data_IF_095673594126
#
_entry.id   IF_095673594126
#
_cell.length_a   1.000
_cell.length_b   1.000
_cell.length_c   1.000
_cell.angle_alpha   90.00
_cell.angle_beta   90.00
_cell.angle_gamma   90.00
#
_symmetry.space_group_name_H-M   'P 1'
#
loop_
_entity.id
_entity.type
_entity.pdbx_description
1 polymer ?
#
# COMPACT_ATOMS: atom_id res chain seq x y z
N UNK A 1 22.98 11.52 4.10
CA UNK A 1 22.09 11.99 3.14
C UNK A 1 21.05 11.82 3.74
N UNK A 2 20.14 13.31 3.78
CA UNK A 2 19.21 13.80 3.92
C UNK A 2 18.12 13.54 2.85
N UNK A 3 16.63 12.74 2.94
CA UNK A 3 15.64 12.90 2.13
C UNK A 3 14.71 14.05 2.01
N UNK A 4 14.35 14.90 1.37
CA UNK A 4 13.32 15.42 1.57
C UNK A 4 12.11 14.86 1.55
N UNK A 5 10.87 15.01 2.05
CA UNK A 5 9.62 14.74 1.47
C UNK A 5 8.99 15.60 0.93
N UNK A 6 7.95 15.58 -0.34
CA UNK A 6 7.67 16.48 -1.03
C UNK A 6 6.10 16.06 -1.37
N UNK A 7 5.37 16.46 -0.58
CA UNK A 7 3.79 16.41 -0.90
C UNK A 7 3.69 16.69 -1.89
N UNK A 8 2.82 16.58 -2.82
CA UNK A 8 2.00 17.49 -3.82
C UNK A 8 0.58 17.23 -2.79
N UNK A 9 -0.07 18.62 -2.97
CA UNK A 9 -1.35 19.11 -1.90
C UNK A 9 -1.96 19.72 -3.51
N UNK A 10 -2.90 19.41 -3.56
CA UNK A 10 -4.02 20.84 -3.71
C UNK A 10 -5.49 21.11 -3.24
N UNK A 11 -5.32 22.43 -2.89
CA UNK A 11 -6.73 22.64 -1.84
C UNK A 11 -5.83 22.18 -0.43
N UNK A 12 -6.90 22.03 0.87
CA UNK A 12 -6.99 21.82 1.73
C UNK A 12 -6.70 20.16 2.44
N UNK A 13 -5.49 19.24 2.23
CA UNK A 13 -5.52 18.06 2.44
C UNK A 13 -5.69 17.15 1.15
N UNK A 14 -5.72 17.33 -0.30
CA UNK A 14 -5.99 16.19 -1.17
C UNK A 14 -4.67 15.77 -1.36
N UNK A 15 -4.51 14.35 -1.88
CA UNK A 15 -3.44 14.32 -2.28
C UNK A 15 -3.27 12.96 -3.59
N UNK A 16 -2.23 13.41 -4.43
CA UNK A 16 -2.43 12.34 -5.50
C UNK A 16 -0.88 11.40 -5.23
N UNK A 17 0.15 11.93 -5.08
CA UNK A 17 1.29 11.15 -4.68
C UNK A 17 2.10 11.68 -3.27
N UNK A 18 2.73 10.78 -2.60
CA UNK A 18 3.66 11.85 -1.88
C UNK A 18 4.86 11.30 -2.33
N UNK A 19 5.86 12.01 -3.11
CA UNK A 19 7.30 12.04 -3.72
C UNK A 19 8.20 12.09 -2.62
N UNK A 20 9.13 11.34 -3.04
CA UNK A 20 10.59 12.13 -2.25
C UNK A 20 11.61 12.66 -2.70
N UNK A 21 12.17 13.73 -2.39
CA UNK A 21 12.84 14.70 -3.53
C UNK A 21 14.63 14.65 -2.92
N UNK A 22 15.73 13.44 -3.16
CA UNK A 22 16.95 13.75 -3.03
C UNK A 22 17.25 15.24 -2.29
N UNK A 23 17.61 15.38 -1.51
CA UNK A 23 18.87 16.63 -1.57
C UNK A 23 20.22 16.20 -2.51
N UNK A 24 20.57 17.05 -3.12
CA UNK A 24 22.22 17.45 -3.79
C UNK A 24 22.67 17.36 -2.60
N UNK A 25 24.05 16.45 -2.73
CA UNK A 25 25.07 16.70 -1.84
C UNK A 25 25.57 18.23 -2.15
N UNK A 26 25.37 19.29 -1.22
CA UNK A 26 26.27 20.62 -1.14
C UNK A 26 25.67 21.44 -0.13
N UNK A 27 24.51 20.79 1.11
CA UNK A 27 24.49 22.31 1.69
C UNK A 27 24.58 21.09 3.34
N UNK A 28 25.88 21.67 3.75
CA UNK A 28 25.96 20.96 5.40
C UNK A 28 24.54 21.40 6.40
N UNK A 29 23.36 20.64 6.25
CA UNK A 29 22.94 20.82 7.52
C UNK A 29 23.37 20.39 8.53
N UNK A 30 23.15 20.46 9.81
CA UNK A 30 24.31 19.44 11.52
C UNK A 30 23.56 18.38 11.02
N UNK A 31 24.06 17.69 12.17
CA UNK A 31 23.73 15.93 12.39
C UNK A 31 22.30 16.14 12.99
N UNK A 32 21.59 15.30 13.39
CA UNK A 32 19.95 15.27 13.60
C UNK A 32 19.64 15.46 15.26
N UNK A 33 18.85 16.83 14.92
CA UNK A 33 18.34 16.38 16.75
C UNK A 33 16.50 16.14 16.12
N UNK A 34 15.69 15.81 16.59
CA UNK A 34 14.41 15.84 16.44
C UNK A 34 13.77 17.05 16.42
N UNK A 35 13.82 17.88 15.20
CA UNK A 35 13.69 19.07 14.71
C UNK A 35 12.08 18.90 14.19
N UNK A 36 11.03 19.70 14.74
CA UNK A 36 9.71 19.66 14.08
C UNK A 36 9.53 19.94 12.65
N UNK A 37 9.05 19.14 11.71
CA UNK A 37 8.49 19.30 10.49
C UNK A 37 8.56 20.68 10.39
N UNK A 38 9.29 21.19 9.19
CA UNK A 38 9.31 22.72 8.36
C UNK A 38 8.28 22.44 7.15
N UNK A 39 7.05 23.42 7.19
CA UNK A 39 6.02 23.53 6.32
C UNK A 39 6.52 24.66 5.62
N UNK A 40 6.44 24.61 3.91
CA UNK A 40 6.67 25.41 3.25
C UNK A 40 5.66 25.40 1.78
N UNK A 41 4.82 26.64 1.57
CA UNK A 41 4.13 26.78 0.51
C UNK A 41 4.97 27.39 -0.93
N UNK A 42 5.38 26.79 -1.81
CA UNK A 42 6.07 27.05 -3.36
C UNK A 42 5.05 27.12 -4.31
N UNK A 43 4.67 28.24 -4.85
CA UNK A 43 3.74 28.01 -6.54
C UNK A 43 2.81 26.67 -5.98
N UNK A 44 1.48 26.98 -5.49
CA UNK A 44 0.64 26.32 -4.87
C UNK A 44 0.54 25.26 -4.36
N UNK A 45 1.64 24.49 -3.79
CA UNK A 45 2.27 23.19 -3.35
C UNK A 45 2.36 23.65 -2.02
N UNK A 46 2.31 22.36 -1.00
CA UNK A 46 2.22 22.73 0.52
C UNK A 46 3.60 21.33 0.44
N UNK A 47 4.83 22.10 1.02
CA UNK A 47 6.05 21.07 1.16
C UNK A 47 6.59 20.39 2.66
N UNK A 48 6.62 19.48 2.96
CA UNK A 48 6.65 18.73 4.09
C UNK A 48 8.06 18.04 4.79
N UNK A 49 9.14 18.85 5.12
CA UNK A 49 10.47 18.43 5.39
C UNK A 49 10.83 17.68 6.71
N UNK A 50 11.36 16.59 6.19
CA UNK A 50 11.10 15.69 7.43
C UNK A 50 13.09 15.05 7.31
N UNK A 51 14.38 15.76 7.86
CA UNK A 51 15.54 15.38 7.11
C UNK A 51 15.95 14.21 8.57
N UNK A 52 16.72 13.13 7.58
CA UNK A 52 17.18 12.23 8.63
C UNK A 52 16.30 10.95 8.70
N UNK A 53 15.05 11.54 8.10
CA UNK A 53 13.83 10.24 8.01
C UNK A 53 13.74 9.13 6.98
N UNK A 54 13.50 8.17 7.15
CA UNK A 54 13.00 7.21 5.73
C UNK A 54 11.61 7.98 5.24
N UNK A 55 11.13 7.64 4.30
CA UNK A 55 9.81 7.90 3.51
C UNK A 55 8.95 7.44 4.21
N UNK A 56 8.78 6.12 4.45
CA UNK A 56 7.92 5.35 5.32
C UNK A 56 7.42 6.07 5.85
N UNK A 57 8.70 6.12 7.07
CA UNK A 57 8.08 6.01 8.18
C UNK A 57 7.54 8.18 8.34
N UNK A 58 8.30 8.84 7.50
CA UNK A 58 7.46 9.83 7.78
C UNK A 58 5.81 10.04 7.22
N UNK A 59 5.87 9.24 5.74
CA UNK A 59 4.40 9.06 5.14
C UNK A 59 3.81 8.19 6.35
N UNK A 60 3.68 7.48 7.63
CA UNK A 60 2.93 7.30 8.49
C UNK A 60 2.93 8.55 9.74
N UNK A 61 3.90 9.23 9.97
CA UNK A 61 3.51 10.21 10.79
C UNK A 61 2.78 11.12 10.39
N UNK A 62 2.94 11.39 9.13
CA UNK A 62 2.26 12.39 8.41
C UNK A 62 0.52 11.61 8.25
N UNK A 63 0.77 10.31 8.19
CA UNK A 63 -0.75 9.50 7.99
C UNK A 63 -1.68 9.99 9.48
N UNK A 64 -0.87 9.73 10.58
CA UNK A 64 -1.13 10.14 12.08
C UNK A 64 -1.56 11.45 12.40
N UNK A 65 -1.01 12.63 11.76
CA UNK A 65 -1.02 14.07 11.50
C UNK A 65 -2.77 14.10 10.97
N UNK A 66 -2.94 13.81 9.93
CA UNK A 66 -4.04 13.80 9.13
C UNK A 66 -5.47 13.14 9.52
N UNK A 67 -4.97 12.05 10.28
CA UNK A 67 -6.00 11.75 11.66
C UNK A 67 -6.23 10.05 11.31
N UNK A 68 -5.78 9.25 10.77
CA UNK A 68 -5.16 7.82 10.67
C UNK A 68 -4.48 7.13 11.53
N UNK A 69 -5.47 6.58 12.24
CA UNK A 69 -5.00 5.28 13.18
C UNK A 69 -3.80 4.22 12.64
N UNK A 70 -3.52 3.60 13.69
CA UNK A 70 -2.44 2.11 12.99
C UNK A 70 -3.87 1.38 12.39
N UNK A 71 -3.52 0.39 11.52
CA UNK A 71 -4.63 -0.11 10.54
C UNK A 71 -5.15 -1.17 11.70
N UNK A 72 -4.37 -2.08 12.71
CA UNK A 72 -4.48 -2.61 13.55
C UNK A 72 -5.18 -2.57 14.81
N UNK A 73 -5.65 -0.76 14.86
CA UNK A 73 -6.82 -0.56 15.67
C UNK A 73 -7.93 -0.46 15.17
N UNK A 74 -8.33 -0.82 13.74
CA UNK A 74 -9.62 -0.97 12.84
C UNK A 74 -10.70 -1.52 14.26
N UNK A 75 -11.37 -1.21 14.19
CA UNK A 75 -12.70 -1.36 14.86
C UNK A 75 -13.00 -2.96 14.24
N UNK A 76 -13.09 -3.15 12.70
CA UNK A 76 -13.43 -4.65 12.05
C UNK A 76 -11.96 -5.46 12.41
N UNK A 77 -11.11 -5.03 12.65
CA UNK A 77 -9.20 -5.83 12.80
C UNK A 77 -9.50 -7.05 13.20
N UNK A 78 -10.39 -7.62 13.96
CA UNK A 78 -10.47 -8.90 14.60
C UNK A 78 -11.14 -9.38 13.35
N UNK A 79 -11.53 -9.11 12.30
CA UNK A 79 -12.21 -10.08 11.24
C UNK A 79 -10.75 -10.52 10.54
N UNK A 80 -9.85 -9.74 10.57
CA UNK A 80 -8.43 -10.07 9.55
C UNK A 80 -7.25 -10.28 10.25
N UNK A 81 -6.97 -10.17 11.72
CA UNK A 81 -5.58 -10.44 12.50
C UNK A 81 -6.09 -11.02 13.59
N UNK A 82 -5.47 -11.94 14.28
CA UNK A 82 -5.67 -12.25 15.32
C UNK A 82 -4.64 -11.83 16.64
N UNK A 83 -4.69 -11.06 17.76
CA UNK A 83 -3.60 -10.45 18.54
C UNK A 83 -3.65 -11.58 19.37
N UNK A 84 -2.07 -11.82 19.47
CA UNK A 84 -1.63 -12.83 20.15
C UNK A 84 -1.23 -11.99 22.00
N UNK A 85 -1.75 -11.56 22.84
CA UNK A 85 -2.15 -10.70 24.06
C UNK A 85 -0.74 -11.34 24.67
N UNK A 86 -1.12 -12.41 24.72
CA UNK A 86 0.39 -13.11 25.81
C UNK A 86 2.05 -12.62 24.96
N UNK A 87 1.71 -12.44 24.13
CA UNK A 87 3.40 -12.02 23.40
C UNK A 87 3.56 -10.96 23.28
N UNK A 88 2.63 -9.45 24.37
CA UNK A 88 2.94 -8.20 24.19
C UNK A 88 3.55 -7.96 25.13
N UNK A 89 4.43 -6.82 25.11
CA UNK A 89 4.70 -6.40 26.74
C UNK A 89 3.79 -5.78 27.30
N UNK A 90 3.62 -6.00 28.73
CA UNK A 90 2.31 -5.91 29.28
C UNK A 90 1.90 -4.23 29.22
N UNK A 91 2.78 -2.82 28.93
CA UNK A 91 2.72 -1.76 28.87
C UNK A 91 2.76 -1.25 27.89
N UNK A 92 2.84 -2.12 26.62
CA UNK A 92 2.43 -1.91 25.21
C UNK A 92 0.74 -2.48 24.29
N UNK A 93 0.42 -2.92 25.33
CA UNK A 93 -1.06 -3.95 25.08
C UNK A 93 -1.80 -3.14 24.83
N UNK A 94 -2.10 -1.97 25.34
CA UNK A 94 -2.93 -0.41 24.43
C UNK A 94 -2.91 -0.05 23.63
N UNK A 95 -1.60 -0.44 22.93
CA UNK A 95 -1.23 0.23 21.70
C UNK A 95 -2.47 -0.98 20.59
N UNK A 96 -3.22 -2.10 21.07
CA UNK A 96 -3.80 -2.77 20.60
C UNK A 96 -5.00 -2.77 20.56
N UNK A 97 -5.26 -1.47 21.27
CA UNK A 97 -6.91 -1.05 21.84
C UNK A 97 -7.53 -0.62 20.25
N UNK A 98 -8.89 -1.49 19.97
CA UNK A 98 -9.36 -1.10 18.79
C UNK A 98 -10.58 0.22 19.21
N UNK A 99 -9.91 0.86 18.08
CA UNK A 99 -11.07 2.40 17.99
C UNK A 99 -12.41 2.08 17.56
N UNK A 100 -13.49 2.80 17.69
CA UNK A 100 -14.54 3.16 17.73
C UNK A 100 -15.16 2.79 16.37
N UNK A 101 -16.13 2.84 15.95
CA UNK A 101 -16.74 2.67 14.57
C UNK A 101 -16.98 4.19 14.53
N UNK A 102 -17.11 5.22 15.47
CA UNK A 102 -17.35 6.61 15.57
C UNK A 102 -16.08 7.31 15.17
N UNK A 103 -15.15 6.60 15.97
CA UNK A 103 -13.64 6.85 15.68
C UNK A 103 -13.04 6.71 15.05
N UNK A 104 -13.12 5.88 14.35
CA UNK A 104 -12.37 5.10 13.35
C UNK A 104 -13.62 4.44 12.08
N UNK A 105 -13.89 5.32 11.26
CA UNK A 105 -15.02 5.43 10.25
C UNK A 105 -13.91 5.12 8.86
N UNK A 106 -13.91 3.74 8.38
CA UNK A 106 -13.35 3.31 7.27
C UNK A 106 -13.89 3.61 5.63
N UNK A 107 -14.70 4.68 5.49
CA UNK A 107 -15.48 4.82 4.36
C UNK A 107 -16.16 3.76 3.38
N UNK A 108 -16.32 2.01 4.11
CA UNK A 108 -16.21 0.83 3.86
C UNK A 108 -14.94 0.22 2.73
N UNK A 109 -13.52 0.98 3.01
CA UNK A 109 -12.85 0.39 2.48
C UNK A 109 -12.40 -0.50 3.44
N UNK A 110 -11.61 -1.52 2.63
CA UNK A 110 -10.99 -3.04 3.47
C UNK A 110 -9.83 -3.00 3.96
N UNK A 111 -9.91 -3.92 5.27
CA UNK A 111 -8.06 -3.95 5.96
C UNK A 111 -7.26 -4.17 4.68
N UNK A 112 -6.53 -3.53 4.67
CA UNK A 112 -4.78 -3.46 4.06
C UNK A 112 -4.20 -3.79 5.17
N UNK A 113 -3.55 -5.21 5.02
CA UNK A 113 -2.03 -5.48 5.38
C UNK A 113 -0.78 -4.84 5.36
N UNK A 114 -0.88 -4.35 3.92
CA UNK A 114 0.36 -3.84 3.46
C UNK A 114 0.17 -2.41 3.90
N UNK A 115 -0.78 -1.43 4.64
CA UNK A 115 -1.14 0.01 5.00
C UNK A 115 0.61 0.25 5.52
N UNK A 116 0.99 1.65 5.04
CA UNK A 116 1.78 2.16 5.89
C UNK A 116 1.82 2.41 7.66
N UNK A 117 -0.05 2.37 7.92
CA UNK A 117 -0.26 2.29 9.15
C UNK A 117 -0.66 1.07 9.98
N UNK A 118 -0.07 0.08 9.43
CA UNK A 118 -0.07 -1.11 9.79
C UNK A 118 1.41 -1.66 10.88
N UNK A 119 0.99 -2.14 11.69
CA UNK A 119 2.33 -2.69 12.69
C UNK A 119 2.92 -4.25 11.70
N UNK A 120 4.00 -4.31 11.94
CA UNK A 120 4.73 -5.76 11.60
C UNK A 120 4.15 -6.50 12.85
N UNK A 121 4.34 -7.95 12.08
CA UNK A 121 3.54 -8.89 13.25
C UNK A 121 4.67 -9.29 14.32
N UNK A 122 5.65 -9.27 14.99
CA UNK A 122 6.43 -8.51 16.04
C UNK A 122 6.28 -7.50 16.87
N UNK A 123 5.91 -6.52 15.94
CA UNK A 123 6.02 -5.23 16.92
C UNK A 123 5.40 -5.02 18.27
N UNK A 124 5.74 -4.43 19.41
CA UNK A 124 5.50 -4.12 20.70
C UNK A 124 6.11 -6.14 21.19
N UNK A 125 6.71 -6.41 20.97
CA UNK A 125 7.51 -7.70 21.51
C UNK A 125 8.85 -8.02 21.59
N UNK A 126 9.82 -8.92 22.30
CA UNK A 126 10.80 -9.05 22.05
C UNK A 126 10.98 -10.91 21.22
N UNK A 127 11.01 -10.12 20.12
CA UNK A 127 10.97 -11.78 18.62
C UNK A 127 9.66 -12.50 18.87
N UNK A 128 8.96 -12.10 19.41
CA UNK A 128 8.04 -13.14 19.07
C UNK A 128 6.58 -12.21 18.25
N UNK A 129 6.07 -13.05 17.67
CA UNK A 129 4.52 -13.06 17.02
C UNK A 129 3.60 -12.27 17.72
N UNK A 130 2.99 -11.14 17.59
CA UNK A 130 2.19 -10.20 18.47
C UNK A 130 1.15 -10.36 17.66
N UNK A 131 0.92 -10.36 16.61
CA UNK A 131 -0.39 -10.53 15.03
C UNK A 131 -0.05 -11.48 14.54
N UNK A 132 -1.18 -12.61 14.31
CA UNK A 132 -1.25 -13.57 13.22
C UNK A 132 -2.62 -12.98 12.19
N UNK A 133 -2.05 -13.20 10.59
CA UNK A 133 -2.94 -12.69 10.02
C UNK A 133 -3.86 -13.97 9.64
N UNK A 134 -5.22 -14.07 10.23
CA UNK A 134 -6.07 -15.04 9.74
C UNK A 134 -5.68 -15.50 8.38
N UNK A 135 -5.55 -14.70 7.05
CA UNK A 135 -4.97 -15.32 5.75
C UNK A 135 -3.27 -15.59 6.01
N UNK A 136 -2.89 -16.51 6.18
CA UNK A 136 -1.29 -16.49 6.46
C UNK A 136 -0.61 -16.17 5.16
N UNK A 137 -1.18 -16.07 4.36
CA UNK A 137 -0.63 -15.28 2.96
C UNK A 137 -0.42 -14.10 3.20
N UNK A 138 -1.13 -13.40 4.05
CA UNK A 138 -0.72 -11.81 4.18
C UNK A 138 0.24 -11.53 5.34
N UNK A 139 1.16 -12.69 5.94
CA UNK A 139 1.34 -12.60 7.12
C UNK A 139 2.63 -11.70 7.04
N UNK A 140 3.94 -11.92 6.17
CA UNK A 140 4.56 -10.92 5.81
C UNK A 140 4.80 -9.55 5.14
N UNK A 141 2.96 -9.35 4.50
CA UNK A 141 2.85 -8.04 4.48
C UNK A 141 2.59 -7.06 5.32
N UNK A 142 2.20 -7.58 6.50
CA UNK A 142 2.28 -6.75 7.30
C UNK A 142 3.80 -5.87 7.45
N UNK A 143 3.66 -4.50 7.92
CA UNK A 143 4.42 -3.95 8.57
C UNK A 143 5.63 -2.79 7.47
N UNK A 144 4.51 -2.99 6.49
CA UNK A 144 4.79 -1.58 5.23
C UNK A 144 5.82 -0.60 5.76
N UNK A 145 7.05 -0.17 5.39
CA UNK A 145 7.63 0.65 5.93
C UNK A 145 8.64 1.56 4.84
N UNK A 146 7.75 1.44 3.49
CA UNK A 146 8.28 1.95 2.23
C UNK A 146 7.26 2.88 1.67
N UNK A 147 5.99 2.94 1.39
CA UNK A 147 5.47 3.66 1.22
C UNK A 147 3.74 3.63 1.41
N UNK A 148 2.83 4.78 1.32
CA UNK A 148 1.43 4.14 1.38
C UNK A 148 1.15 3.12 0.52
N UNK A 149 -0.12 2.48 0.61
CA UNK A 149 -0.71 1.89 -0.04
C UNK A 149 -1.78 2.19 -0.87
N UNK A 150 -2.32 2.04 -2.37
CA UNK A 150 -3.22 2.75 -2.79
C UNK A 150 -4.64 2.84 -1.83
N UNK A 151 -4.85 1.73 -1.06
CA UNK A 151 -6.04 2.16 0.06
C UNK A 151 -5.94 3.19 0.80
N UNK A 152 -4.42 3.20 1.10
CA UNK A 152 -4.19 4.55 2.18
C UNK A 152 -4.47 5.99 1.48
N UNK A 153 -4.17 6.08 0.25
CA UNK A 153 -4.26 7.10 -0.30
C UNK A 153 -6.08 7.15 -0.47
N UNK A 154 -6.33 6.30 -1.18
CA UNK A 154 -7.92 6.52 -1.23
C UNK A 154 -8.67 6.39 -0.35
N UNK A 155 -8.30 6.19 0.98
CA UNK A 155 -9.00 6.46 2.20
C UNK A 155 -9.02 7.82 2.48
N UNK A 156 -7.64 8.58 2.34
CA UNK A 156 -7.32 10.23 3.01
C UNK A 156 -8.32 10.81 1.65
N UNK A 157 -8.00 10.19 0.64
CA UNK A 157 -9.23 11.26 -0.52
C UNK A 157 -11.09 11.25 -0.06
N UNK A 158 -10.90 10.07 0.07
CA UNK A 158 -12.85 9.77 0.78
C UNK A 158 -12.64 10.84 2.35
N UNK A 159 -12.11 10.97 2.98
CA UNK A 159 -11.88 11.63 4.05
C UNK A 159 -11.31 12.99 3.96
N UNK A 160 -11.27 13.37 3.15
CA UNK A 160 -10.93 15.13 2.87
C UNK A 160 -11.60 15.40 2.03
N UNK A 161 -12.58 14.36 1.37
CA UNK A 161 -13.48 14.72 -0.29
C UNK A 161 -12.69 15.53 -1.31
N UNK A 162 -11.79 14.57 -1.43
CA UNK A 162 -11.01 15.36 -2.79
C UNK A 162 -11.54 15.07 -4.03
N UNK A 163 -12.32 14.31 -4.68
CA UNK A 163 -13.33 14.53 -5.80
C UNK A 163 -14.12 14.87 -5.82
N UNK A 164 -15.10 15.58 -4.84
CA UNK A 164 -15.91 16.04 -5.22
C UNK A 164 -16.71 17.22 -6.04
N UNK A 165 -15.14 17.56 -6.53
CA UNK A 165 -14.96 19.10 -7.32
C UNK A 165 -15.05 18.40 -9.04
N UNK A 166 -14.86 17.29 -9.09
CA UNK A 166 -14.80 16.76 -10.25
C UNK A 166 -16.23 16.01 -10.48
N UNK A 167 -16.44 17.32 -11.63
CA UNK A 167 -17.56 16.99 -12.40
C UNK A 167 -18.34 15.65 -12.91
N UNK A 168 -19.23 15.16 -13.61
CA UNK A 168 -19.27 13.67 -13.84
C UNK A 168 -18.58 13.55 -15.66
N UNK A 169 -18.21 14.33 -15.92
CA UNK A 169 -17.90 14.11 -17.99
C UNK A 169 -15.81 14.14 -17.30
N UNK A 170 -14.78 13.56 -16.15
CA UNK A 170 -14.13 13.38 -15.42
C UNK A 170 -13.51 11.66 -16.58
N UNK A 171 -12.59 11.48 -16.09
CA UNK A 171 -12.06 9.94 -16.67
C UNK A 171 -13.34 8.96 -16.22
N UNK A 172 -13.05 8.06 -16.97
CA UNK A 172 -14.01 6.84 -16.30
C UNK A 172 -12.79 5.49 -16.05
N UNK A 173 -12.97 5.31 -14.75
CA UNK A 173 -11.53 4.49 -14.22
C UNK A 173 -11.80 3.39 -14.29
N UNK A 174 -11.45 2.91 -14.49
CA UNK A 174 -11.31 0.87 -14.10
C UNK A 174 -10.66 0.03 -13.31
N UNK A 175 -11.29 -1.04 -13.20
CA UNK A 175 -10.38 -1.85 -12.10
C UNK A 175 -10.09 -1.23 -10.68
N UNK A 176 -11.27 -0.52 -10.68
CA UNK A 176 -11.09 0.26 -8.97
C UNK A 176 -10.08 1.19 -8.53
N UNK A 177 -9.63 1.86 -9.97
CA UNK A 177 -8.98 3.61 -9.42
C UNK A 177 -10.28 4.18 -9.55
N UNK A 178 -9.90 5.65 -9.28
CA UNK A 178 -10.84 6.79 -8.62
C UNK A 178 -9.73 8.12 -10.15
N UNK A 179 -10.50 8.90 -9.97
CA UNK A 179 -10.30 10.35 -10.81
C UNK A 179 -9.57 10.92 -9.87
N UNK A 180 -8.06 11.47 -10.88
CA UNK A 180 -6.99 12.26 -9.92
C UNK A 180 -7.81 13.37 -9.45
N UNK A 181 -7.32 14.27 -8.01
CA UNK A 181 -7.93 15.40 -7.44
C UNK A 181 -7.47 16.62 -8.26
N UNK A 182 -6.35 16.57 -8.91
CA UNK A 182 -5.97 18.01 -9.37
C UNK A 182 -6.09 17.55 -10.85
N UNK A 183 -6.36 16.25 -11.28
CA UNK A 183 -6.63 16.15 -12.52
C UNK A 183 -8.14 15.45 -13.24
N UNK A 184 -8.56 16.19 -12.80
CA UNK A 184 -10.20 14.86 -13.56
C UNK A 184 -10.44 14.00 -14.63
N UNK A 185 -9.52 14.75 -15.27
CA UNK A 185 -9.27 13.72 -16.89
C UNK A 185 -8.02 12.49 -16.70
N UNK A 186 -7.47 11.93 -15.06
CA UNK A 186 -7.03 10.86 -15.52
C UNK A 186 -7.43 10.19 -14.38
N UNK A 187 -6.94 8.81 -14.17
CA UNK A 187 -7.36 8.35 -13.21
C UNK A 187 -6.10 8.04 -12.26
N UNK A 188 -5.65 7.80 -10.81
CA UNK A 188 -5.01 7.24 -9.78
C UNK A 188 -5.57 5.79 -9.84
N UNK A 189 -4.20 4.59 -10.29
CA UNK A 189 -4.80 3.00 -10.13
C UNK A 189 -4.26 2.41 -9.39
N UNK A 190 -4.81 1.60 -8.95
CA UNK A 190 -4.29 0.74 -7.81
C UNK A 190 -2.67 0.05 -8.22
N UNK A 191 -2.30 -0.85 -7.68
CA UNK A 191 -0.95 -1.01 -7.74
C UNK A 191 -1.17 -2.40 -8.65
N UNK A 192 -0.11 -1.95 -10.01
CA UNK A 192 -0.59 -3.54 -10.83
C UNK A 192 -0.99 -2.87 -12.31
N UNK A 193 -2.09 -1.58 -12.14
CA UNK A 193 -2.77 -1.06 -13.04
C UNK A 193 -2.31 -0.11 -13.42
N UNK A 194 -2.51 0.30 -14.90
CA UNK A 194 -1.76 1.85 -15.33
C UNK A 194 -2.64 2.06 -16.68
N UNK A 195 -2.03 3.15 -17.57
CA UNK A 195 -2.86 3.95 -18.11
C UNK A 195 -3.65 4.97 -17.58
N UNK A 196 -4.59 5.96 -18.55
CA UNK A 196 -5.34 6.53 -18.32
C UNK A 196 -6.74 6.46 -17.79
N UNK A 197 -7.26 4.85 -17.48
CA UNK A 197 -8.30 4.49 -17.59
C UNK A 197 -7.71 3.44 -15.97
N UNK A 198 -6.81 2.94 -15.82
CA UNK A 198 -6.51 1.86 -15.06
C UNK A 198 -6.92 0.71 -16.08
N UNK A 199 -6.75 0.55 -17.55
CA UNK A 199 -7.38 -0.50 -17.75
C UNK A 199 -6.04 -1.62 -18.29
N UNK A 200 -4.74 -0.77 -18.28
CA UNK A 200 -3.62 -1.33 -18.62
C UNK A 200 -2.66 -1.75 -17.84
N UNK A 201 -1.49 -2.72 -18.13
CA UNK A 201 -0.74 -3.17 -17.20
C UNK A 201 0.11 -1.92 -16.70
N UNK A 202 0.44 -1.94 -15.47
CA UNK A 202 1.43 -0.60 -14.65
C UNK A 202 2.82 -0.59 -15.58
N UNK A 203 3.40 0.28 -16.05
CA UNK A 203 4.81 0.51 -16.26
C UNK A 203 6.11 0.54 -15.01
N UNK A 204 6.89 -0.36 -15.54
CA UNK A 204 8.31 -0.48 -14.30
C UNK A 204 8.33 1.00 -13.52
N UNK A 205 8.78 1.24 -12.60
CA UNK A 205 8.73 2.38 -11.77
C UNK A 205 10.43 2.47 -10.69
N UNK A 206 10.43 3.42 -10.54
CA UNK A 206 11.49 4.19 -9.64
C UNK A 206 12.97 3.14 -9.69
N UNK A 207 13.19 3.32 -11.26
CA UNK A 207 14.53 2.38 -11.91
C UNK A 207 14.76 1.01 -12.03
N UNK A 208 13.88 0.53 -12.32
CA UNK A 208 13.49 -0.80 -12.92
C UNK A 208 13.34 -0.74 -14.42
N UNK A 209 14.05 -1.28 -14.82
CA UNK A 209 14.67 -1.54 -16.63
C UNK A 209 12.87 -1.63 -17.44
N UNK A 210 12.86 -0.54 -18.12
CA UNK A 210 11.98 -0.14 -18.79
C UNK A 210 11.08 -1.12 -19.71
N UNK A 211 11.79 -2.50 -20.28
CA UNK A 211 11.43 -3.66 -20.75
C UNK A 211 11.05 -4.46 -19.67
N UNK A 212 11.08 -4.42 -18.59
CA UNK A 212 10.93 -5.69 -17.53
C UNK A 212 8.79 -5.93 -17.36
N UNK A 213 8.65 -6.90 -16.67
CA UNK A 213 7.29 -7.28 -16.78
C UNK A 213 6.55 -7.43 -18.05
N UNK A 214 5.40 -8.63 -18.28
CA UNK A 214 4.75 -8.84 -19.43
C UNK A 214 3.07 -8.67 -18.95
N UNK A 215 2.23 -9.00 -19.96
CA UNK A 215 1.29 -9.69 -19.76
C UNK A 215 1.10 -11.23 -20.81
N UNK A 216 1.00 -11.85 -19.87
CA UNK A 216 0.89 -13.36 -20.36
C UNK A 216 -0.37 -13.71 -20.20
N UNK A 217 -1.09 -13.94 -21.31
CA UNK A 217 -2.10 -15.51 -21.42
C UNK A 217 -1.72 -16.88 -21.70
N UNK A 218 -2.51 -17.11 -20.72
CA UNK A 218 -2.45 -18.57 -19.91
C UNK A 218 -3.30 -18.92 -20.42
N UNK A 219 -3.24 -20.23 -21.32
CA UNK A 219 -3.81 -20.99 -22.20
C UNK A 219 -3.67 -22.75 -21.76
N UNK A 220 -2.53 -23.00 -21.16
CA UNK A 220 -2.14 -24.19 -20.25
C UNK A 220 -2.68 -25.01 -19.53
N UNK A 221 -3.40 -25.80 -18.81
CA UNK A 221 -3.90 -26.95 -18.20
C UNK A 221 -2.48 -27.37 -17.12
N UNK A 222 -1.41 -27.61 -18.16
CA UNK A 222 -0.27 -28.00 -17.44
C UNK A 222 0.33 -26.85 -17.01
N UNK A 223 1.14 -26.78 -16.08
CA UNK A 223 2.19 -25.94 -15.26
C UNK A 223 3.05 -25.11 -15.64
N UNK A 224 3.29 -23.98 -15.82
CA UNK A 224 3.95 -23.31 -16.41
C UNK A 224 5.01 -22.48 -15.73
N UNK A 225 6.13 -22.55 -16.34
CA UNK A 225 7.51 -21.60 -15.12
C UNK A 225 6.94 -20.01 -15.51
N UNK A 226 7.19 -18.91 -14.94
CA UNK A 226 7.05 -18.06 -15.10
C UNK A 226 8.70 -17.59 -13.81
N UNK A 227 9.13 -16.64 -14.75
CA UNK A 227 10.57 -16.25 -14.15
C UNK A 227 10.56 -14.79 -14.04
N UNK A 228 11.18 -14.09 -13.24
CA UNK A 228 11.77 -12.65 -13.60
C UNK A 228 12.63 -12.22 -12.23
N UNK A 229 12.86 -10.71 -12.97
CA UNK A 229 13.84 -10.33 -11.86
C UNK A 229 13.60 -9.00 -11.96
N UNK A 230 13.97 -7.80 -10.90
CA UNK A 230 14.32 -6.48 -11.21
C UNK A 230 15.64 -6.33 -9.72
N UNK A 231 16.03 -5.09 -10.58
CA UNK A 231 17.46 -4.66 -9.31
C UNK A 231 16.91 -3.46 -9.33
N UNK A 232 17.66 -3.25 -7.86
CA UNK A 232 17.77 -1.56 -7.44
C UNK A 232 18.41 -0.66 -8.52
N UNK A 233 17.93 0.82 -8.57
CA UNK A 233 18.69 0.87 -9.28
C UNK A 233 20.14 1.81 -9.39
N UNK A 234 20.62 1.59 -7.74
CA UNK A 234 21.46 1.86 -6.47
C UNK A 234 22.08 0.81 -6.67
N UNK A 235 23.38 0.96 -7.11
CA UNK A 235 24.85 -0.28 -7.18
C UNK A 235 25.41 -0.31 -5.94
N UNK A 236 25.73 0.50 -4.63
CA UNK A 236 26.06 0.36 -3.65
C UNK A 236 25.04 1.34 -2.90
N UNK A 237 24.35 0.70 -1.80
CA UNK A 237 23.51 1.14 -0.51
C UNK A 237 21.81 0.77 -1.07
N UNK A 238 21.16 1.58 -0.50
CA UNK A 238 19.42 1.07 -0.48
C UNK A 238 18.69 2.37 -1.46
N UNK A 239 18.64 1.67 -2.36
CA UNK A 239 17.19 3.19 -2.96
C UNK A 239 16.35 3.61 -1.68
N UNK A 240 15.78 4.67 -2.15
CA UNK A 240 14.88 5.02 -1.75
C UNK A 240 13.32 4.69 -1.56
N UNK A 241 13.21 3.85 -3.19
CA UNK A 241 12.03 3.45 -3.36
C UNK A 241 11.86 1.63 -3.56
N UNK A 242 11.37 1.15 -3.63
CA UNK A 242 11.53 -0.14 -4.46
C UNK A 242 11.33 0.04 -5.97
N UNK A 243 12.40 -0.31 -6.93
CA UNK A 243 12.30 -0.45 -8.79
C UNK A 243 11.36 -2.05 -8.67
N UNK A 244 10.25 -1.85 -9.38
CA UNK A 244 9.31 -2.61 -9.38
C UNK A 244 8.96 -2.85 -11.07
N UNK A 245 8.85 -4.21 -11.13
CA UNK A 245 7.99 -4.72 -12.15
C UNK A 245 6.65 -5.41 -12.22
N UNK A 246 6.00 -5.47 -13.22
CA UNK A 246 4.58 -5.96 -13.00
C UNK A 246 4.54 -6.90 -13.95
N UNK A 247 3.68 -8.33 -13.45
CA UNK A 247 3.39 -8.93 -14.65
C UNK A 247 1.70 -9.04 -14.42
N UNK A 248 0.92 -9.00 -15.55
CA UNK A 248 -0.43 -9.92 -15.42
C UNK A 248 -0.31 -10.97 -16.30
N UNK A 249 -0.63 -11.98 -15.59
CA UNK A 249 -1.29 -12.90 -16.01
C UNK A 249 -2.80 -13.37 -16.31
N UNK A 250 -3.26 -13.39 -17.57
CA UNK A 250 -4.88 -13.46 -17.94
C UNK A 250 -4.99 -15.10 -18.47
N UNK A 251 -6.46 -15.19 -17.66
CA UNK A 251 -6.86 -16.68 -18.72
C UNK A 251 -8.05 -16.31 -19.55
N UNK A 252 -8.53 -16.93 -20.38
CA UNK A 252 -9.72 -17.07 -20.81
C UNK A 252 -10.88 -16.89 -19.87
N UNK A 253 -11.93 -16.49 -20.49
CA UNK A 253 -13.38 -16.02 -19.98
C UNK A 253 -13.16 -17.25 -18.81
N UNK A 254 -14.12 -16.77 -17.52
CA UNK A 254 -14.65 -18.12 -16.92
C UNK A 254 -13.28 -19.03 -16.06
N UNK A 255 -12.12 -18.86 -16.38
CA UNK A 255 -11.01 -19.80 -15.50
C UNK A 255 -10.52 -18.85 -14.73
N UNK A 256 -10.06 -19.51 -14.03
CA UNK A 256 -9.17 -19.04 -13.17
C UNK A 256 -7.63 -19.64 -13.10
N UNK A 257 -6.87 -19.05 -12.49
CA UNK A 257 -5.43 -19.33 -12.70
C UNK A 257 -4.77 -19.79 -10.95
N UNK A 258 -4.39 -21.12 -10.82
CA UNK A 258 -3.46 -21.48 -9.85
C UNK A 258 -2.30 -20.83 -10.20
N UNK A 259 -1.40 -21.06 -8.58
CA UNK A 259 -0.23 -20.01 -8.67
C UNK A 259 0.42 -21.42 -7.87
N UNK A 260 1.43 -21.17 -7.44
CA UNK A 260 2.65 -22.08 -6.52
C UNK A 260 3.68 -21.08 -6.55
N UNK A 261 4.57 -20.70 -5.87
CA UNK A 261 5.70 -19.89 -5.54
C UNK A 261 6.61 -20.78 -5.60
N UNK A 262 7.54 -21.28 -6.36
CA UNK A 262 9.17 -21.78 -6.68
C UNK A 262 9.68 -21.11 -5.74
N UNK A 263 10.59 -20.38 -6.07
CA UNK A 263 11.58 -19.68 -4.91
C UNK A 263 11.16 -18.17 -5.15
N UNK A 264 11.44 -17.26 -4.14
CA UNK A 264 12.06 -16.01 -4.45
C UNK A 264 13.52 -15.92 -3.50
N UNK A 265 14.40 -14.49 -3.98
CA UNK A 265 15.35 -14.12 -3.36
C UNK A 265 15.13 -12.74 -2.41
N UNK A 266 15.61 -12.90 -1.98
CA UNK A 266 16.39 -11.69 -0.90
C UNK A 266 16.33 -11.91 0.14
N UNK A 267 16.49 -10.49 0.70
CA UNK A 267 16.88 -10.79 2.86
C UNK A 267 15.37 -10.83 3.41
N UNK A 268 15.37 -11.81 4.09
CA UNK A 268 14.09 -12.01 4.52
C UNK A 268 13.99 -11.02 5.73
N UNK A 269 12.82 -9.99 5.50
CA UNK A 269 12.29 -8.68 6.65
C UNK A 269 10.42 -8.34 6.75
N UNK A 270 10.49 -7.77 7.87
CA UNK A 270 8.67 -7.41 8.09
C UNK A 270 8.16 -6.27 6.70
N UNK A 271 7.42 -6.43 6.28
CA UNK A 271 6.97 -6.06 4.97
C UNK A 271 7.78 -6.13 3.66
N UNK A 272 8.51 -7.15 4.16
CA UNK A 272 9.49 -7.49 2.88
C UNK A 272 10.20 -6.04 2.09
N UNK A 273 10.48 -5.47 3.39
CA UNK A 273 11.34 -3.62 3.31
C UNK A 273 12.76 -4.01 2.31
N UNK A 274 13.24 -5.16 2.12
CA UNK A 274 14.37 -4.68 1.31
C UNK A 274 13.95 -5.22 -0.57
N UNK A 275 13.30 -5.70 -0.58
CA UNK A 275 12.82 -6.53 -1.53
C UNK A 275 11.99 -8.25 -1.61
N UNK A 276 11.02 -7.79 -2.18
CA UNK A 276 10.40 -9.48 -2.47
C UNK A 276 9.36 -9.61 -3.73
N UNK A 277 8.75 -10.38 -3.64
CA UNK A 277 7.13 -10.75 -4.58
C UNK A 277 6.00 -10.71 -4.41
N UNK A 278 5.31 -10.12 -4.80
CA UNK A 278 3.92 -9.53 -4.24
C UNK A 278 3.08 -10.16 -5.33
N UNK A 279 1.61 -11.10 -4.74
CA UNK A 279 0.61 -11.36 -5.78
C UNK A 279 -0.63 -11.38 -5.08
N UNK A 280 -1.07 -10.68 -6.29
CA UNK A 280 -2.60 -10.29 -6.27
C UNK A 280 -3.22 -10.98 -7.02
N UNK A 281 -3.95 -11.98 -6.46
CA UNK A 281 -4.82 -12.83 -7.30
C UNK A 281 -6.18 -12.98 -7.09
N UNK A 282 -6.63 -11.91 -5.93
CA UNK A 282 -8.21 -11.81 -5.15
C UNK A 282 -8.48 -10.31 -5.32
N UNK A 283 -7.97 -9.88 -4.07
CA UNK A 283 -8.78 -8.35 -4.22
C UNK A 283 -7.30 -7.72 -4.83
N UNK A 284 -7.67 -6.35 -5.90
CA UNK A 284 -6.43 -5.88 -6.68
C UNK A 284 -6.04 -4.71 -5.89
N UNK A 285 -6.87 -4.20 -5.11
CA UNK A 285 -6.98 -2.94 -3.87
C UNK A 285 -5.74 -2.72 -3.28
N UNK A 286 -6.30 -3.89 -2.26
CA UNK A 286 -5.21 -3.80 -1.33
C UNK A 286 -3.50 -4.40 -1.90
N UNK A 287 -2.79 -4.25 -0.50
CA UNK A 287 -1.41 -5.00 -0.71
C UNK A 287 -1.62 -6.54 -1.07
N UNK A 288 -1.33 -7.01 -1.97
CA UNK A 288 -1.59 -8.58 -2.18
C UNK A 288 -0.31 -9.40 -1.27
N UNK A 289 -0.31 -10.59 -1.57
CA UNK A 289 0.36 -11.27 -0.41
C UNK A 289 2.06 -11.44 -0.93
N UNK A 290 2.99 -10.65 0.59
CA UNK A 290 4.43 -10.47 -0.23
C UNK A 290 4.92 -11.23 0.36
N UNK A 291 6.03 -12.04 -0.24
CA UNK A 291 6.75 -13.07 -0.42
C UNK A 291 8.04 -12.55 -0.29
N UNK A 292 9.69 -12.83 0.38
CA UNK A 292 10.79 -12.33 0.28
C UNK A 292 11.89 -13.57 1.38
N UNK A 293 10.89 -14.18 2.17
CA UNK A 293 11.03 -15.35 3.21
C UNK A 293 11.35 -16.53 2.39
N UNK A 294 11.86 -17.58 2.78
CA UNK A 294 11.80 -19.10 2.65
C UNK A 294 10.82 -19.80 3.27
N UNK A 295 10.44 -19.06 4.54
CA UNK A 295 9.38 -19.71 5.23
C UNK A 295 8.05 -19.53 4.52
N UNK A 296 7.70 -18.11 3.65
CA UNK A 296 6.55 -17.99 3.04
C UNK A 296 6.08 -18.57 1.89
N UNK A 297 7.25 -18.70 0.92
CA UNK A 297 7.27 -20.27 0.05
C UNK A 297 6.35 -21.36 0.13
N UNK A 298 7.09 -21.72 1.57
CA UNK A 298 6.37 -22.63 1.98
C UNK A 298 4.89 -23.11 3.03
N UNK A 299 4.67 -21.81 3.52
CA UNK A 299 3.42 -21.39 4.47
C UNK A 299 2.08 -21.03 3.28
N UNK A 300 2.81 -20.08 2.13
CA UNK A 300 1.64 -19.84 0.60
C UNK A 300 0.86 -21.11 0.54
N UNK A 301 1.49 -21.58 0.15
CA UNK A 301 0.83 -23.21 -0.09
C UNK A 301 0.45 -23.00 -2.49
N UNK A 302 -0.91 -22.99 -2.24
CA UNK A 302 -1.48 -22.94 -3.48
C UNK A 302 -2.32 -21.64 -3.38
N UNK A 303 -2.33 -20.44 -4.48
CA UNK A 303 -3.26 -19.46 -4.24
C UNK A 303 -3.98 -19.77 -5.79
N UNK A 304 -5.28 -19.22 -5.79
CA UNK A 304 -5.92 -19.41 -7.04
C UNK A 304 -6.58 -17.64 -7.24
N UNK A 305 -6.58 -17.58 -8.05
CA UNK A 305 -7.15 -16.36 -8.84
C UNK A 305 -8.75 -16.15 -8.44
N UNK A 306 -9.59 -15.01 -8.19
CA UNK A 306 -11.37 -14.97 -8.01
C UNK A 306 -11.60 -14.42 -9.42
N UNK A 307 -10.65 -13.99 -10.26
CA UNK A 307 -11.23 -14.08 -11.86
C UNK A 307 -9.77 -14.11 -12.70
N UNK A 308 -10.34 -13.95 -13.93
CA UNK A 308 -9.22 -14.10 -14.58
C UNK A 308 -7.89 -13.47 -14.95
N UNK A 309 -7.69 -12.76 -13.88
CA UNK A 309 -6.56 -12.04 -13.94
C UNK A 309 -5.71 -12.54 -12.40
N UNK A 310 -4.35 -12.34 -12.72
CA UNK A 310 -3.63 -12.52 -11.45
C UNK A 310 -2.57 -11.73 -12.00
N UNK A 311 -1.72 -10.69 -10.60
CA UNK A 311 -0.94 -9.77 -11.08
C UNK A 311 0.02 -10.25 -9.99
N UNK A 312 1.31 -10.24 -10.72
CA UNK A 312 2.46 -11.08 -10.39
C UNK A 312 3.51 -9.26 -9.83
N UNK A 313 3.75 -9.24 -8.93
CA UNK A 313 4.86 -7.55 -8.52
C UNK A 313 5.92 -8.26 -8.25
N UNK A 314 7.63 -8.17 -8.87
CA UNK A 314 8.93 -8.03 -8.32
C UNK A 314 9.37 -6.85 -7.69
N UNK A 315 10.01 -6.48 -6.65
CA UNK A 315 10.32 -5.56 -6.09
C UNK A 315 11.36 -5.18 -5.53
N UNK A 316 12.71 -4.32 -5.16
CA UNK A 316 13.60 -4.00 -4.89
C UNK A 316 14.17 -2.76 -4.43
N UNK A 317 14.33 -2.90 -3.18
CA UNK A 317 15.79 -1.35 -3.03
C UNK A 317 17.05 -1.71 -2.12
N UNK A 318 17.38 -2.77 -2.27
CA UNK A 318 18.53 -3.58 -2.06
C UNK A 318 18.67 -4.64 -3.16
N UNK A 319 19.68 -4.98 -3.90
CA UNK A 319 20.36 -5.66 -5.00
C UNK A 319 19.35 -5.85 -6.37
N UNK A 320 19.72 -7.29 -6.80
CA UNK A 320 18.68 -7.71 -7.48
C UNK A 320 17.88 -9.10 -7.09
N UNK A 321 16.58 -8.65 -7.25
CA UNK A 321 15.56 -10.28 -6.45
C UNK A 321 15.24 -10.62 -7.72
N UNK A 322 14.80 -11.99 -7.41
CA UNK A 322 14.50 -12.54 -8.79
C UNK A 322 13.24 -13.37 -8.32
N UNK A 323 12.44 -14.11 -8.71
CA UNK A 323 11.20 -14.68 -8.83
C UNK A 323 11.25 -15.94 -9.40
N UNK A 324 10.43 -16.98 -9.07
CA UNK A 324 9.93 -17.90 -9.71
C UNK A 324 8.48 -18.46 -9.52
N UNK A 325 7.78 -18.57 -10.12
CA UNK A 325 5.93 -19.12 -9.98
C UNK A 325 6.00 -20.52 -10.97
N UNK A 326 5.37 -21.40 -10.83
CA UNK A 326 4.85 -21.96 -11.33
C UNK A 326 3.29 -21.39 -11.77
N UNK A 327 2.56 -21.94 -12.73
CA UNK A 327 0.89 -21.15 -12.99
C UNK A 327 0.63 -21.99 -13.59
N UNK A 328 -0.96 -22.48 -13.46
CA UNK A 328 -1.58 -22.98 -15.12
C UNK A 328 -3.17 -22.56 -15.13
N UNK A 329 -3.87 -22.76 -16.14
CA UNK A 329 -5.57 -22.62 -15.81
C UNK A 329 -6.00 -23.35 -14.77
N UNK A 330 -7.55 -23.42 -14.44
CA UNK A 330 -8.07 -24.20 -13.89
C UNK A 330 -9.84 -23.98 -13.95
N UNK A 331 -10.01 -24.89 -13.85
CA UNK A 331 -11.92 -24.64 -14.24
C UNK A 331 -12.13 -23.84 -12.57
N UNK A 332 -13.03 -22.89 -12.19
CA UNK A 332 -13.51 -22.74 -10.78
C UNK A 332 -14.02 -23.45 -10.26
N UNK A 333 -14.80 -24.43 -10.71
CA UNK A 333 -15.39 -25.83 -9.91
C UNK A 333 -14.27 -26.48 -9.11
N UNK A 334 -13.05 -26.64 -9.66
CA UNK A 334 -12.10 -27.10 -9.09
C UNK A 334 -11.14 -26.32 -7.91
N UNK A 335 -11.88 -25.28 -7.77
CA UNK A 335 -10.93 -24.01 -6.73
C UNK A 335 -11.31 -24.46 -5.45
N UNK A 336 -10.86 -24.95 -4.34
CA UNK A 336 -11.36 -25.60 -3.28
C UNK A 336 -12.30 -24.30 -2.66
N UNK A 337 -12.83 -24.52 -1.82
CA UNK A 337 -14.45 -23.27 -1.14
C UNK A 337 -13.30 -22.99 -0.12
N UNK A 338 -12.24 -23.08 0.54
CA UNK A 338 -11.49 -22.51 1.22
C UNK A 338 -10.59 -21.79 0.57
N UNK A 339 -10.48 -21.64 -0.54
CA UNK A 339 -9.51 -21.02 -1.89
C UNK A 339 -10.07 -19.63 -2.04
N UNK A 340 -10.87 -19.30 -1.38
CA UNK A 340 -11.63 -17.94 -1.36
C UNK A 340 -11.98 -17.75 0.06
N UNK A 341 -11.04 -17.18 0.85
CA UNK A 341 -11.46 -16.59 2.48
C UNK A 341 -13.24 -15.92 1.87
N UNK A 342 -13.81 -16.48 2.96
CA UNK A 342 -15.31 -15.54 3.18
C UNK A 342 -15.60 -14.30 3.37
N UNK A 343 -13.95 -13.73 3.62
CA UNK A 343 -14.19 -12.53 4.06
C UNK A 343 -14.07 -11.26 2.70
N UNK A 344 -13.90 -11.87 1.21
CA UNK A 344 -13.51 -11.38 -0.15
C UNK A 344 -15.09 -11.43 -1.25
N UNK A 345 -16.26 -11.46 0.35
CA UNK A 345 -17.54 -11.75 -0.45
C UNK A 345 -18.12 -10.33 -0.52
N UNK A 346 -17.09 -8.96 -0.30
CA UNK A 346 -18.06 -7.87 0.08
C UNK A 346 -18.44 -6.74 -1.54
N UNK A 347 -19.50 -7.00 -1.78
CA UNK A 347 -20.10 -6.10 -3.27
C UNK A 347 -19.80 -4.79 -3.10
N UNK A 348 -18.18 -4.51 -3.80
CA UNK A 348 -17.86 -2.89 -3.66
C UNK A 348 -18.95 -2.24 -4.53
N UNK A 349 -20.06 -2.21 -4.81
CA UNK A 349 -20.89 -1.60 -5.85
C UNK A 349 -21.02 -0.20 -5.09
N UNK A 350 -21.08 -0.26 -3.37
CA UNK A 350 -21.00 1.05 -3.08
C UNK A 350 -20.17 2.35 -3.01
N UNK A 351 -18.66 1.47 -3.18
CA UNK A 351 -17.99 2.74 -3.82
C UNK A 351 -18.11 3.38 -5.07
N UNK A 352 -18.92 2.91 -6.01
CA UNK A 352 -18.76 3.67 -7.11
C UNK A 352 -20.27 4.41 -7.43
N UNK A 353 -21.34 4.75 -6.40
CA UNK A 353 -22.16 5.57 -6.12
C UNK A 353 -21.41 6.64 -5.57
N UNK A 354 -21.35 7.96 -5.11
CA UNK A 354 -20.77 8.44 -4.09
C UNK A 354 -21.65 9.14 -3.82
N UNK A 355 -22.97 8.26 -2.89
CA UNK A 355 -24.10 7.90 -1.93
C UNK A 355 -23.56 7.54 -0.54
N UNK A 356 -22.18 8.00 0.24
CA UNK A 356 -22.09 7.64 1.34
C UNK A 356 -22.70 8.83 2.66
N UNK A 357 -23.88 8.67 3.00
CA UNK A 357 -24.17 9.99 3.62
C UNK A 357 -23.44 9.89 5.14
N UNK A 358 -22.31 10.55 5.03
CA UNK A 358 -21.50 10.78 6.25
C UNK A 358 -22.14 11.76 7.10
N UNK A 359 -22.07 11.29 8.73
CA UNK A 359 -22.52 12.52 9.43
C UNK A 359 -22.02 13.31 9.94
N UNK A 360 -22.34 14.86 9.15
CA UNK A 360 -21.65 15.95 9.13
C UNK A 360 -20.80 17.11 10.19
N UNK A 361 -21.43 16.22 11.44
CA UNK A 361 -21.18 17.29 12.60
C UNK A 361 -20.13 17.30 13.49
N UNK A 362 -19.59 15.64 13.47
CA UNK A 362 -18.72 15.24 14.49
C UNK A 362 -16.82 15.28 13.07
N UNK A 363 -16.79 15.03 12.18
CA UNK A 363 -16.21 15.18 11.18
C UNK A 363 -15.40 16.42 11.28
N UNK A 364 -16.81 17.87 10.99
CA UNK A 364 -15.77 19.26 11.03
C UNK A 364 -15.16 19.76 12.48
N UNK A 365 -15.40 19.18 13.26
CA UNK A 365 -14.58 19.06 14.70
C UNK A 365 -13.27 18.75 14.96
N UNK A 366 -13.44 17.37 14.30
CA UNK A 366 -11.88 16.85 14.18
C UNK A 366 -11.11 17.31 12.92
N UNK A 367 -11.28 17.91 11.55
CA UNK A 367 -11.05 18.14 10.78
C UNK A 367 -10.20 19.75 11.40
N UNK A 368 -11.10 20.76 11.70
CA UNK A 368 -10.90 21.95 12.41
C UNK A 368 -9.51 22.11 13.51
N UNK A 369 -9.62 20.58 13.54
CA UNK A 369 -8.42 20.40 14.88
C UNK A 369 -7.27 20.20 14.58
N UNK A 370 -7.13 19.40 13.45
CA UNK A 370 -6.23 18.93 12.13
C UNK A 370 -5.74 20.01 11.71
N UNK A 371 -6.43 21.04 10.79
CA UNK A 371 -6.01 22.28 10.15
C UNK A 371 -5.46 23.46 11.75
N UNK A 372 -5.66 23.43 12.45
CA UNK A 372 -5.00 24.05 13.62
C UNK A 372 -4.15 23.64 13.93
N UNK A 373 -3.32 22.01 14.07
CA UNK A 373 -2.36 21.72 14.40
C UNK A 373 -1.30 22.02 13.06
N UNK A 374 -1.59 21.46 11.74
CA UNK A 374 -1.50 21.73 10.37
C UNK A 374 -0.83 23.22 10.50
N UNK A 375 -1.40 24.30 10.62
CA UNK A 375 -1.72 25.67 10.63
C UNK A 375 -0.31 26.27 11.63
N UNK A 376 -0.33 25.12 12.82
CA UNK A 376 0.10 25.73 13.95
C UNK A 376 1.86 25.38 13.69
N UNK A 377 2.36 24.63 13.55
CA UNK A 377 3.47 23.44 12.61
C UNK A 377 4.06 24.77 11.42
N UNK A 378 3.03 24.69 11.02
CA UNK A 378 3.57 26.00 9.74
C UNK A 378 4.15 27.44 10.27
N UNK A 379 3.49 27.86 11.03
CA UNK A 379 3.51 29.21 11.75
C UNK A 379 4.96 28.85 12.77
N UNK A 380 5.03 28.23 13.61
CA UNK A 380 6.48 27.99 13.86
C UNK A 380 7.29 28.13 12.83
N UNK A 381 7.30 27.52 11.99
CA UNK A 381 8.61 26.87 11.20
C UNK A 381 8.31 28.28 10.25
N UNK A 382 7.33 29.84 10.32
CA UNK A 382 8.03 31.05 9.78
C UNK A 382 8.08 32.34 10.38
N UNK A 383 8.69 31.52 12.10
CA UNK A 383 8.62 32.44 12.84
C UNK A 383 10.39 32.67 13.52
N UNK A 384 11.43 31.88 12.52
CA UNK A 384 12.64 32.27 12.18
C UNK A 384 13.50 31.83 11.58
#
# INVERSE_FOLDING_TARGET
MGSIIVIKQFGQFCFDEIEMIPCAAGENFGRPSIQIPNFFSAAGKNFLILEGQRFGIAAHELGHTLGFFHAQARFDRDQFINVVYANLSPQLATQFVKQSPADNFNFGVTYDYGSIMHYSDTDMSTNRVTMLAKDKSFQHTMGNNVAPSFLDVLEMNLYYKCSEHCNANGADCKNGGYRHPRNCSTCICPDGFGGFDCTRRATPVFGAPSNCGATIKANNSDFQILNGEVSSSVENGMAPRHAQCWWHIRAPMGKRIQIRVKSVSGACSDGCFYGGTEIKARDFLRVGARICCRSDVRSLGILYSNTELAIISVFSQYKKQHFSIEYKIVDPLNVPPNGFDEYDNINWTHIKENKIEVNKEVEKNKTEKVIKVCRDIATKCFSD
#
